data_IF_847245703096
#
_entry.id   IF_847245703096
#
_cell.length_a   1.000
_cell.length_b   1.000
_cell.length_c   1.000
_cell.angle_alpha   90.00
_cell.angle_beta   90.00
_cell.angle_gamma   90.00
#
_symmetry.space_group_name_H-M   'P 1'
#
loop_
_entity.id
_entity.type
_entity.pdbx_description
1 polymer ?
#
# COMPACT_ATOMS: atom_id res chain seq x y z
N UNK A 1 -25.81 21.75 -0.50
CA UNK A 1 -25.08 20.49 -1.31
C UNK A 1 -24.21 19.58 -1.52
N UNK A 2 -23.21 20.61 -0.96
CA UNK A 2 -21.77 19.85 -0.24
C UNK A 2 -21.59 18.74 0.55
N UNK A 3 -22.64 19.50 1.82
CA UNK A 3 -22.54 19.26 3.42
C UNK A 3 -23.75 17.73 3.26
N UNK A 4 -24.90 17.96 2.42
CA UNK A 4 -25.91 17.02 2.18
C UNK A 4 -25.01 15.69 1.51
N UNK A 5 -24.10 15.88 0.44
CA UNK A 5 -23.66 14.63 -0.09
C UNK A 5 -22.24 13.89 1.07
N UNK A 6 -21.86 14.86 1.71
CA UNK A 6 -20.93 14.39 2.67
C UNK A 6 -21.89 13.59 3.63
N UNK A 7 -22.77 13.53 4.34
CA UNK A 7 -23.70 13.11 5.32
C UNK A 7 -24.26 12.02 4.78
N UNK A 8 -24.72 11.92 3.67
CA UNK A 8 -24.92 11.29 2.34
C UNK A 8 -23.56 9.40 2.64
N UNK A 9 -22.45 10.32 1.84
CA UNK A 9 -21.28 9.88 1.97
C UNK A 9 -20.80 9.01 3.43
N UNK A 10 -21.00 9.37 4.26
CA UNK A 10 -21.04 9.23 5.64
C UNK A 10 -22.13 7.96 6.01
N UNK A 11 -23.29 8.39 5.53
CA UNK A 11 -25.16 7.00 6.35
C UNK A 11 -24.19 5.89 5.42
N UNK A 12 -23.84 6.36 4.16
CA UNK A 12 -23.74 5.27 3.21
C UNK A 12 -22.48 4.16 3.21
N UNK A 13 -21.38 4.80 3.95
CA UNK A 13 -20.41 4.33 4.20
C UNK A 13 -20.41 3.18 5.71
N UNK A 14 -21.20 3.93 6.86
CA UNK A 14 -22.02 2.87 7.56
C UNK A 14 -22.37 1.79 7.62
N UNK A 15 -23.63 1.87 6.30
CA UNK A 15 -24.46 1.08 6.60
C UNK A 15 -23.67 -0.26 5.45
N UNK A 16 -23.05 0.03 4.40
CA UNK A 16 -21.94 -0.95 3.54
C UNK A 16 -21.10 -1.61 4.84
N UNK A 17 -20.26 -1.07 5.80
CA UNK A 17 -19.78 -1.71 6.82
C UNK A 17 -20.44 -2.46 7.92
N UNK A 18 -21.80 -2.26 7.80
CA UNK A 18 -22.70 -2.51 8.63
C UNK A 18 -21.79 -2.30 10.19
N UNK A 19 -21.69 -1.76 10.36
CA UNK A 19 -20.72 -1.50 12.13
C UNK A 19 -22.02 -0.84 13.19
N UNK A 20 -22.95 -0.55 12.61
CA UNK A 20 -24.38 -0.51 13.53
C UNK A 20 -24.76 0.90 13.83
N UNK A 21 -24.56 1.62 15.01
CA UNK A 21 -25.48 2.52 15.12
C UNK A 21 -24.04 3.74 15.77
N UNK A 22 -23.65 4.83 14.88
CA UNK A 22 -22.56 5.74 14.85
C UNK A 22 -23.38 6.80 15.05
N UNK A 23 -22.62 7.84 16.17
CA UNK A 23 -23.16 9.84 16.04
C UNK A 23 -23.13 10.40 14.94
N UNK A 24 -23.97 11.06 14.75
CA UNK A 24 -24.03 11.75 13.37
C UNK A 24 -23.18 12.81 13.18
N UNK A 25 -22.53 13.70 14.02
CA UNK A 25 -21.22 13.98 14.01
C UNK A 25 -19.92 13.37 13.36
N UNK A 26 -19.64 11.95 13.81
CA UNK A 26 -18.85 10.72 13.43
C UNK A 26 -19.29 10.46 11.91
N UNK A 27 -20.31 10.69 11.34
CA UNK A 27 -20.58 9.99 9.97
C UNK A 27 -20.36 11.37 9.30
N UNK A 28 -20.74 12.73 9.86
CA UNK A 28 -20.35 13.67 8.71
C UNK A 28 -18.76 13.88 8.43
N UNK A 29 -17.83 13.35 9.53
CA UNK A 29 -16.58 13.58 9.56
C UNK A 29 -16.24 12.25 8.50
N UNK A 30 -16.51 10.98 8.49
CA UNK A 30 -16.74 9.87 7.59
C UNK A 30 -16.69 10.38 6.23
N UNK A 31 -18.10 10.96 6.07
CA UNK A 31 -18.45 11.40 4.52
C UNK A 31 -17.27 12.55 4.35
N UNK A 32 -16.56 13.66 5.56
CA UNK A 32 -15.40 14.40 4.81
C UNK A 32 -14.45 13.78 4.26
N UNK A 33 -14.07 12.33 4.75
CA UNK A 33 -12.37 11.99 4.36
C UNK A 33 -12.62 11.64 2.98
N UNK A 34 -13.70 11.39 2.42
CA UNK A 34 -13.92 10.99 0.73
C UNK A 34 -13.26 12.46 -0.36
N UNK A 35 -12.78 13.47 0.68
CA UNK A 35 -12.01 14.79 0.00
C UNK A 35 -11.26 14.94 0.50
N UNK A 36 -10.29 14.10 1.30
CA UNK A 36 -9.03 14.01 1.79
C UNK A 36 -7.87 13.07 0.82
N UNK A 37 -7.11 13.30 0.69
CA UNK A 37 -6.19 12.17 -0.04
C UNK A 37 -4.84 12.73 0.78
N UNK A 38 -3.84 11.39 1.07
CA UNK A 38 -2.70 11.47 1.73
C UNK A 38 -1.84 10.44 1.22
N UNK A 39 -0.71 10.91 0.75
CA UNK A 39 0.52 10.05 0.20
C UNK A 39 -0.49 9.41 -1.84
N UNK A 40 -1.42 9.98 -1.98
CA UNK A 40 -2.04 9.94 -3.24
C UNK A 40 -3.51 9.18 -2.69
N UNK A 41 -3.66 8.31 -2.07
CA UNK A 41 -4.53 7.42 -1.37
C UNK A 41 -5.67 8.05 -1.01
N UNK A 42 -6.91 7.77 -1.36
CA UNK A 42 -8.43 8.29 -0.88
C UNK A 42 -8.30 7.95 0.58
N UNK A 43 -8.07 8.52 1.67
CA UNK A 43 -8.76 8.68 3.01
C UNK A 43 -9.86 7.55 3.39
N UNK A 44 -11.24 8.29 2.70
CA UNK A 44 -12.22 7.23 2.75
C UNK A 44 -12.23 5.94 2.59
N UNK A 45 -11.39 5.56 1.48
CA UNK A 45 -11.31 4.30 0.65
C UNK A 45 -10.43 3.28 1.74
N UNK A 46 -9.29 4.34 1.67
CA UNK A 46 -8.14 3.72 2.88
C UNK A 46 -9.34 3.11 4.32
N UNK A 47 -9.53 4.10 4.81
CA UNK A 47 -10.59 3.64 6.08
C UNK A 47 -11.72 2.06 5.55
N UNK A 48 -12.22 2.85 4.90
CA UNK A 48 -13.28 1.02 4.45
C UNK A 48 -11.98 0.28 4.20
N UNK A 49 -10.93 -0.19 4.01
CA UNK A 49 -10.17 -1.28 3.43
C UNK A 49 -9.81 -1.75 4.70
N UNK A 50 -9.01 -0.92 5.24
CA UNK A 50 -8.62 -1.05 7.02
C UNK A 50 -9.64 -1.82 8.28
N UNK A 51 -10.86 -1.47 7.91
CA UNK A 51 -12.36 -1.51 8.25
C UNK A 51 -12.40 -3.44 8.25
N UNK A 52 -12.40 -3.57 6.78
CA UNK A 52 -13.14 -4.25 5.96
C UNK A 52 -11.65 -5.94 6.73
N UNK A 53 -10.39 -5.66 5.91
CA UNK A 53 -9.56 -6.27 6.90
C UNK A 53 -9.26 -6.39 8.10
N UNK A 54 -10.12 -5.74 9.06
CA UNK A 54 -9.57 -5.40 10.62
C UNK A 54 -10.62 -6.59 11.04
N UNK A 55 -11.82 -6.50 10.47
CA UNK A 55 -13.01 -6.80 10.61
C UNK A 55 -12.94 -9.12 10.25
N UNK A 56 -12.09 -9.08 8.97
CA UNK A 56 -11.77 -10.27 8.90
C UNK A 56 -11.07 -11.31 9.65
N UNK A 57 -9.67 -10.42 9.95
CA UNK A 57 -8.69 -11.19 11.04
C UNK A 57 -9.70 -10.98 12.77
N UNK A 58 -10.78 -10.26 12.22
CA UNK A 58 -11.38 -10.51 13.71
C UNK A 58 -12.00 -11.67 13.64
N UNK A 59 -12.56 -11.67 12.83
CA UNK A 59 -13.87 -13.20 12.67
C UNK A 59 -12.86 -14.09 12.65
N UNK A 60 -11.80 -14.31 12.08
CA UNK A 60 -10.93 -15.56 11.85
C UNK A 60 -10.53 -15.50 13.65
N UNK A 61 -10.45 -14.78 14.41
CA UNK A 61 -9.38 -14.83 15.56
C UNK A 61 -11.21 -15.29 16.94
N UNK A 62 -12.39 -15.27 16.54
CA UNK A 62 -13.22 -15.10 17.63
C UNK A 62 -13.63 -13.60 18.06
N UNK A 63 -13.39 -12.63 17.76
CA UNK A 63 -13.28 -11.12 18.18
C UNK A 63 -14.45 -10.87 17.62
N UNK A 64 -15.14 -9.81 17.99
CA UNK A 64 -15.90 -9.23 17.62
C UNK A 64 -15.78 -8.12 16.52
N UNK A 65 -16.00 -8.95 15.31
CA UNK A 65 -16.23 -8.39 13.76
C UNK A 65 -16.22 -6.90 13.56
N UNK A 66 -17.76 -6.81 14.19
CA UNK A 66 -18.50 -4.88 13.81
C UNK A 66 -17.53 -4.14 14.53
N UNK A 67 -17.14 -4.21 15.63
CA UNK A 67 -16.10 -3.45 16.65
C UNK A 67 -14.70 -3.42 15.79
N UNK A 68 -14.43 -4.46 15.43
CA UNK A 68 -13.02 -4.49 14.28
C UNK A 68 -13.03 -3.11 13.62
N UNK A 69 -14.34 -4.07 12.50
CA UNK A 69 -14.45 -2.66 11.57
C UNK A 69 -14.84 -1.17 12.20
N UNK A 70 -15.32 -0.99 12.86
CA UNK A 70 -15.63 0.08 13.01
C UNK A 70 -14.27 1.09 13.96
N UNK A 71 -13.43 0.40 14.95
CA UNK A 71 -11.93 0.58 14.75
C UNK A 71 -11.13 1.31 13.56
N UNK A 72 -11.24 0.44 12.70
CA UNK A 72 -10.58 0.13 11.15
C UNK A 72 -10.89 0.97 10.20
N UNK A 73 -12.36 1.76 10.57
CA UNK A 73 -12.61 2.62 9.96
C UNK A 73 -12.59 4.09 10.40
N UNK A 74 -12.27 4.10 11.95
CA UNK A 74 -12.13 5.67 12.82
C UNK A 74 -10.74 5.76 13.09
N UNK A 75 -9.39 5.24 12.59
CA UNK A 75 -8.38 4.95 13.16
C UNK A 75 -7.66 6.49 12.25
N UNK A 76 -8.51 7.01 11.27
CA UNK A 76 -8.19 8.13 10.43
C UNK A 76 -8.82 9.19 10.49
N UNK A 77 -9.76 9.10 11.53
CA UNK A 77 -10.83 9.86 11.44
C UNK A 77 -10.32 11.54 11.63
N UNK A 78 -9.18 11.81 12.46
CA UNK A 78 -8.65 12.92 12.33
C UNK A 78 -8.69 13.66 10.98
N UNK A 79 -7.77 12.84 10.06
CA UNK A 79 -7.62 13.31 8.93
C UNK A 79 -8.51 14.44 8.21
N UNK A 80 -9.71 14.02 8.90
CA UNK A 80 -10.97 14.90 8.07
C UNK A 80 -10.44 16.52 8.85
N UNK A 81 -9.89 16.93 9.86
CA UNK A 81 -9.85 18.21 10.82
C UNK A 81 -8.30 18.83 10.59
N UNK A 82 -7.62 17.97 10.10
CA UNK A 82 -6.21 18.03 10.46
C UNK A 82 -5.68 19.61 9.92
N UNK A 83 -6.47 20.23 9.08
CA UNK A 83 -6.15 21.34 8.24
C UNK A 83 -7.13 22.84 8.96
N UNK A 84 -8.20 22.36 9.23
CA UNK A 84 -8.67 23.52 9.97
C UNK A 84 -8.55 23.82 11.50
N UNK A 85 -7.55 22.69 11.89
CA UNK A 85 -7.15 22.47 13.92
C UNK A 85 -5.81 22.59 13.68
N UNK A 86 -5.26 23.14 14.45
CA UNK A 86 -3.37 22.45 14.85
C UNK A 86 -3.82 21.40 15.52
N UNK A 87 -3.22 19.76 15.38
CA UNK A 87 -2.96 19.06 15.61
C UNK A 87 -2.58 17.60 15.35
N UNK A 88 -1.68 16.35 15.70
CA UNK A 88 -1.67 15.20 14.90
C UNK A 88 -3.21 15.23 14.64
N UNK A 89 -3.51 14.40 13.43
CA UNK A 89 -4.73 13.40 13.62
C UNK A 89 -4.78 12.62 14.28
N UNK A 90 -4.20 11.98 14.85
CA UNK A 90 -4.00 11.38 16.43
C UNK A 90 -5.00 11.90 17.18
N UNK A 91 -4.36 13.05 17.83
CA UNK A 91 -4.69 13.64 18.54
C UNK A 91 -5.86 14.21 18.68
N UNK A 92 -6.74 14.75 17.55
CA UNK A 92 -7.87 15.11 16.79
C UNK A 92 -8.89 14.36 16.97
N UNK A 93 -8.19 13.11 16.16
CA UNK A 93 -9.45 11.75 16.20
C UNK A 93 -9.83 11.55 17.60
N UNK A 94 -9.07 11.44 18.12
CA UNK A 94 -9.18 10.69 19.36
C UNK A 94 -10.17 11.36 20.95
N UNK A 95 -9.99 12.99 20.63
CA UNK A 95 -10.29 13.83 21.40
C UNK A 95 -12.00 14.24 20.99
N UNK A 96 -11.76 14.06 19.51
CA UNK A 96 -13.26 14.09 18.91
C UNK A 96 -14.45 12.82 19.06
N UNK A 97 -13.64 11.25 18.71
CA UNK A 97 -14.51 10.30 18.98
C UNK A 97 -14.73 10.18 20.68
N UNK A 98 -13.43 10.60 21.25
CA UNK A 98 -13.91 10.21 23.12
C UNK A 98 -15.35 10.88 23.07
N UNK A 99 -15.53 12.48 22.70
CA UNK A 99 -16.25 13.35 23.09
C UNK A 99 -17.63 13.25 22.57
N UNK A 100 -18.14 12.25 21.11
CA UNK A 100 -18.93 11.63 20.89
C UNK A 100 -19.30 9.79 21.05
N UNK A 101 -18.79 9.81 22.49
CA UNK A 101 -18.79 8.65 23.19
C UNK A 101 -18.83 7.22 22.37
N UNK A 102 -17.48 6.97 21.83
CA UNK A 102 -16.59 6.41 20.93
C UNK A 102 -15.82 5.08 22.50
N UNK A 103 -16.24 4.24 22.54
CA UNK A 103 -15.78 2.53 22.85
C UNK A 103 -14.01 3.02 23.04
N UNK A 104 -13.16 2.26 24.03
CA UNK A 104 -12.36 2.82 24.69
C UNK A 104 -11.23 2.21 23.18
N UNK A 105 -12.04 0.68 23.30
CA UNK A 105 -11.11 -0.18 21.85
C UNK A 105 -11.13 0.74 20.79
N UNK A 106 -11.75 1.28 20.61
CA UNK A 106 -11.81 2.32 19.07
C UNK A 106 -10.72 3.51 19.49
N UNK A 107 -11.22 4.32 20.28
CA UNK A 107 -9.93 4.76 21.15
C UNK A 107 -8.69 4.75 21.02
N UNK A 108 -8.87 3.83 21.58
CA UNK A 108 -6.95 2.94 22.12
C UNK A 108 -6.51 2.73 20.51
N UNK A 109 -7.45 2.17 19.35
CA UNK A 109 -6.92 1.95 18.02
C UNK A 109 -6.09 3.26 17.40
N UNK A 110 -7.14 4.01 17.58
CA UNK A 110 -6.64 5.74 16.73
C UNK A 110 -5.29 6.02 17.51
N UNK A 111 -5.44 6.17 18.44
CA UNK A 111 -3.91 6.11 19.10
C UNK A 111 -2.71 5.52 18.95
N UNK A 112 -3.24 4.27 18.55
CA UNK A 112 -1.93 3.49 19.14
C UNK A 112 -1.73 2.83 17.32
N UNK A 113 -2.37 2.94 16.22
CA UNK A 113 -1.84 2.61 14.69
C UNK A 113 -0.50 3.16 14.02
N UNK A 114 0.11 4.19 15.07
CA UNK A 114 1.23 4.77 14.76
C UNK A 114 2.11 4.50 15.58
N UNK A 115 2.19 3.87 16.42
CA UNK A 115 3.24 3.23 17.54
C UNK A 115 3.16 4.67 18.80
N UNK A 116 2.33 5.68 18.82
CA UNK A 116 2.98 6.82 19.46
C UNK A 116 2.35 5.94 20.88
N UNK A 117 1.23 5.26 20.99
CA UNK A 117 0.79 4.58 22.42
C UNK A 117 0.73 3.17 22.01
N UNK A 118 1.00 2.52 23.31
CA UNK A 118 1.14 0.83 23.03
C UNK A 118 -0.72 0.38 22.99
N UNK A 119 -0.91 -0.31 22.34
CA UNK A 119 -2.22 -1.40 22.17
C UNK A 119 -2.47 -1.85 22.91
N UNK A 120 -3.82 -1.53 23.64
CA UNK A 120 -4.20 -2.21 25.01
C UNK A 120 -4.80 -3.49 24.33
N UNK A 121 -5.45 -3.07 23.13
CA UNK A 121 -6.90 -4.64 22.88
C UNK A 121 -6.36 -5.10 21.71
N UNK A 122 -6.18 -6.52 21.29
CA UNK A 122 -6.23 -6.92 20.64
C UNK A 122 -6.64 -6.54 19.66
N UNK A 123 -7.94 -5.87 19.18
CA UNK A 123 -8.49 -5.60 17.88
C UNK A 123 -7.56 -4.20 17.66
N UNK A 124 -7.18 -3.03 18.19
CA UNK A 124 -6.14 -2.32 18.21
C UNK A 124 -4.67 -3.00 17.26
N UNK A 125 -3.96 -4.36 17.46
CA UNK A 125 -3.41 -4.70 16.84
C UNK A 125 -3.55 -5.44 15.92
N UNK A 126 -5.12 -5.54 15.08
CA UNK A 126 -5.74 -6.04 13.93
C UNK A 126 -5.73 -4.44 13.02
N UNK A 127 -6.06 -3.42 13.54
CA UNK A 127 -6.45 -2.21 12.92
C UNK A 127 -4.78 -1.66 12.28
N UNK A 128 -3.78 -1.92 13.16
CA UNK A 128 -2.26 -1.63 12.91
C UNK A 128 -1.70 -2.14 11.87
N UNK A 129 -2.21 -3.87 11.82
CA UNK A 129 -1.86 -4.75 10.78
C UNK A 129 -2.51 -4.09 9.62
N UNK A 130 -3.84 -4.19 9.86
CA UNK A 130 -4.60 -3.79 8.57
C UNK A 130 -4.79 -2.53 8.18
N UNK A 131 -3.70 -1.27 8.53
CA UNK A 131 -3.35 -0.13 7.66
C UNK A 131 -2.26 -0.30 7.12
N UNK A 132 -1.20 -1.29 8.22
CA UNK A 132 0.26 -1.51 6.98
C UNK A 132 -0.28 -2.36 5.82
N UNK A 133 -1.27 -3.36 5.74
CA UNK A 133 -1.04 -4.02 4.87
C UNK A 133 -2.17 -3.03 3.53
N UNK A 134 -3.06 -2.22 3.96
CA UNK A 134 -4.02 -1.30 3.07
C UNK A 134 -2.70 -0.34 2.26
N UNK A 135 -1.88 0.14 3.65
CA UNK A 135 -0.89 1.12 2.64
C UNK A 135 0.62 0.51 1.77
N UNK A 136 0.73 -0.72 2.12
CA UNK A 136 1.67 -1.36 1.65
C UNK A 136 1.12 -2.19 0.12
N UNK A 137 -0.48 -2.12 -0.19
CA UNK A 137 -0.07 -2.61 -1.25
C UNK A 137 0.01 -2.00 -2.75
N UNK A 138 0.29 -2.75 -4.09
CA UNK A 138 0.76 -1.67 -4.78
C UNK A 138 -0.08 -1.34 -5.46
N UNK A 139 -0.03 0.27 -5.96
CA UNK A 139 -0.49 1.16 -6.12
C UNK A 139 -1.79 1.95 -5.36
N UNK A 140 -1.29 1.31 -4.00
CA UNK A 140 -2.24 2.53 -3.04
C UNK A 140 -2.20 3.32 -2.83
N UNK A 141 -0.41 3.97 -2.65
CA UNK A 141 0.05 5.23 -2.35
C UNK A 141 1.00 5.55 -3.20
N UNK A 142 0.68 7.08 -3.88
CA UNK A 142 1.88 7.03 -4.76
C UNK A 142 3.66 6.98 -4.89
N UNK A 143 4.22 6.80 -3.34
CA UNK A 143 5.48 6.39 -3.16
C UNK A 143 5.37 5.34 -3.03
N UNK A 144 4.33 3.77 -2.85
CA UNK A 144 4.63 2.79 -3.74
C UNK A 144 4.48 3.07 -5.10
N UNK A 145 4.45 3.27 -5.65
CA UNK A 145 4.46 3.53 -7.23
C UNK A 145 5.57 3.85 -7.90
N UNK A 146 6.01 5.52 -6.94
CA UNK A 146 7.29 5.72 -7.32
C UNK A 146 8.40 4.67 -7.35
N UNK A 147 8.53 4.06 -5.83
CA UNK A 147 9.29 2.87 -5.40
C UNK A 147 9.52 1.70 -6.43
N UNK A 148 8.23 1.32 -6.81
CA UNK A 148 7.96 0.58 -7.16
C UNK A 148 8.48 1.21 -9.13
N UNK A 149 8.16 1.90 -9.53
CA UNK A 149 8.92 2.48 -11.06
C UNK A 149 10.95 2.63 -10.87
N UNK A 150 10.88 3.15 -9.74
CA UNK A 150 12.53 3.84 -9.24
C UNK A 150 12.96 2.06 -8.99
N UNK A 151 12.38 1.10 -8.56
CA UNK A 151 13.21 -0.25 -8.49
C UNK A 151 13.10 -0.75 -10.27
N UNK A 152 12.72 -0.66 -10.83
CA UNK A 152 12.34 -0.93 -12.24
C UNK A 152 13.57 -0.55 -13.05
N UNK A 153 13.64 0.87 -12.47
CA UNK A 153 14.79 1.58 -13.41
C UNK A 153 16.07 1.11 -12.42
N UNK A 154 16.30 0.88 -11.54
CA UNK A 154 17.75 0.71 -10.96
C UNK A 154 17.89 -0.67 -11.56
N UNK A 155 17.17 -1.55 -11.37
CA UNK A 155 16.95 -3.47 -12.21
C UNK A 155 17.66 -2.92 -13.65
N UNK A 156 17.03 -2.37 -14.68
CA UNK A 156 17.24 -2.53 -15.97
C UNK A 156 18.65 -0.90 -16.10
N UNK A 157 19.09 -0.48 -14.83
CA UNK A 157 20.27 0.37 -15.02
C UNK A 157 21.32 -0.41 -14.55
N UNK A 158 21.25 -1.28 -13.65
CA UNK A 158 22.10 -2.17 -12.94
C UNK A 158 22.79 -2.96 -14.03
N UNK A 159 21.95 -3.92 -15.11
CA UNK A 159 22.02 -5.32 -16.04
C UNK A 159 22.65 -4.28 -17.31
N UNK A 160 22.30 -2.68 -17.66
CA UNK A 160 22.53 -1.58 -18.85
C UNK A 160 24.05 -1.79 -18.27
N UNK A 161 24.69 -1.57 -17.25
CA UNK A 161 25.98 -1.17 -16.69
C UNK A 161 27.09 -2.31 -17.49
N UNK A 162 26.69 -3.58 -17.14
CA UNK A 162 27.99 -4.49 -18.17
C UNK A 162 27.84 -4.41 -19.42
N UNK A 163 29.27 -5.06 -20.20
CA UNK A 163 29.83 -4.83 -21.65
C UNK A 163 28.88 -5.61 -22.19
N UNK A 164 28.78 -5.99 -23.16
CA UNK A 164 28.19 -6.57 -24.50
C UNK A 164 26.46 -6.40 -24.16
N UNK A 165 25.91 -6.20 -23.06
CA UNK A 165 24.42 -5.63 -23.02
C UNK A 165 23.74 -4.91 -23.72
N UNK A 166 22.86 -5.29 -25.03
CA UNK A 166 22.26 -4.21 -25.65
C UNK A 166 21.24 -3.51 -25.26
N UNK A 167 20.59 -4.22 -24.95
CA UNK A 167 19.01 -3.97 -23.53
C UNK A 167 18.68 -4.69 -22.66
N UNK A 168 17.83 -4.19 -21.87
CA UNK A 168 17.20 -4.94 -20.98
C UNK A 168 15.99 -4.56 -20.52
N UNK A 169 15.07 -5.08 -20.05
CA UNK A 169 13.46 -4.82 -19.82
C UNK A 169 13.23 -5.61 -18.08
N UNK A 170 13.05 -4.94 -17.37
CA UNK A 170 12.04 -5.52 -15.90
C UNK A 170 10.70 -5.84 -16.55
N UNK A 171 10.54 -7.37 -16.18
CA UNK A 171 9.17 -7.58 -16.70
C UNK A 171 8.41 -8.38 -15.18
N UNK A 172 7.00 -8.92 -14.88
CA UNK A 172 6.22 -9.47 -14.58
C UNK A 172 6.76 -8.18 -12.88
N UNK A 173 6.32 -7.09 -12.70
CA UNK A 173 6.62 -6.48 -11.70
C UNK A 173 8.10 -6.77 -11.06
N UNK A 174 8.55 -6.33 -11.83
CA UNK A 174 10.11 -6.48 -11.49
C UNK A 174 10.74 -7.72 -10.65
N UNK A 175 9.82 -9.11 -11.33
CA UNK A 175 10.47 -10.49 -10.65
C UNK A 175 11.02 -10.94 -11.50
N UNK A 176 11.44 -10.59 -12.63
CA UNK A 176 12.10 -11.28 -14.20
C UNK A 176 13.03 -9.90 -14.63
N UNK A 177 14.27 -10.09 -14.86
CA UNK A 177 14.93 -9.03 -16.08
C UNK A 177 15.33 -9.73 -16.79
N UNK A 178 14.76 -9.49 -18.28
CA UNK A 178 15.49 -10.21 -19.37
C UNK A 178 16.36 -9.25 -20.01
N UNK A 179 17.33 -9.67 -20.22
CA UNK A 179 18.64 -8.91 -20.71
C UNK A 179 19.22 -9.78 -21.81
N UNK A 180 18.90 -8.41 -23.32
CA UNK A 180 19.23 -9.03 -24.33
C UNK A 180 20.71 -8.31 -24.72
N UNK A 181 22.02 -9.74 -25.28
CA UNK A 181 23.13 -9.25 -25.28
C UNK A 181 23.28 -9.26 -27.02
N UNK A 182 24.48 -8.87 -26.96
CA UNK A 182 25.06 -8.45 -28.82
C UNK A 182 25.70 -9.79 -28.81
N UNK A 183 25.58 -10.41 -29.91
CA UNK A 183 25.56 -11.96 -30.17
C UNK A 183 27.28 -11.93 -30.62
N UNK A 184 27.81 -10.69 -30.96
CA UNK A 184 28.99 -10.58 -31.90
C UNK A 184 30.21 -10.43 -30.47
N UNK A 185 29.47 -9.43 -29.14
CA UNK A 185 30.30 -9.64 -28.05
C UNK A 185 30.43 -11.01 -27.04
N UNK A 186 29.19 -11.65 -26.53
CA UNK A 186 28.78 -12.33 -26.22
C UNK A 186 28.29 -13.93 -26.52
N UNK A 187 29.23 -14.56 -26.45
CA UNK A 187 28.82 -16.29 -27.02
C UNK A 187 28.16 -16.97 -25.78
N UNK A 188 28.26 -17.97 -26.04
CA UNK A 188 26.78 -19.14 -25.10
C UNK A 188 27.32 -19.15 -23.61
N UNK A 189 28.69 -19.39 -23.36
CA UNK A 189 29.55 -19.60 -22.39
C UNK A 189 29.70 -18.03 -21.35
N UNK A 190 29.73 -16.71 -22.07
CA UNK A 190 29.76 -15.92 -21.30
C UNK A 190 28.15 -15.64 -20.72
N UNK A 191 27.30 -15.86 -21.92
CA UNK A 191 26.27 -15.43 -21.14
C UNK A 191 25.35 -15.83 -19.93
N UNK A 192 25.70 -17.14 -19.19
CA UNK A 192 26.12 -17.90 -17.96
C UNK A 192 27.07 -17.28 -16.99
N UNK A 193 27.91 -16.88 -17.47
CA UNK A 193 28.62 -15.88 -16.20
C UNK A 193 28.00 -14.50 -16.25
N UNK A 194 27.60 -14.02 -17.24
CA UNK A 194 27.06 -12.75 -17.14
C UNK A 194 25.64 -12.94 -16.62
N UNK A 195 24.41 -14.08 -16.51
CA UNK A 195 23.11 -14.32 -15.92
C UNK A 195 23.91 -14.28 -14.41
N UNK A 196 24.92 -14.62 -14.03
CA UNK A 196 25.84 -14.93 -12.69
C UNK A 196 25.69 -13.52 -12.05
N UNK A 197 26.90 -12.98 -12.43
CA UNK A 197 27.42 -11.72 -12.17
C UNK A 197 26.45 -10.68 -11.81
N UNK A 198 25.36 -10.15 -12.87
CA UNK A 198 24.01 -9.52 -12.76
C UNK A 198 23.26 -10.11 -11.89
N UNK A 199 23.06 -10.83 -11.23
CA UNK A 199 22.32 -11.94 -10.14
C UNK A 199 22.70 -11.18 -8.53
N UNK A 200 24.46 -11.73 -8.93
CA UNK A 200 25.16 -11.18 -7.60
C UNK A 200 25.25 -9.70 -7.08
N UNK A 201 25.01 -8.60 -8.70
CA UNK A 201 25.30 -7.74 -8.12
C UNK A 201 24.05 -6.75 -8.11
N UNK A 202 22.92 -7.57 -8.09
CA UNK A 202 21.18 -7.13 -8.03
C UNK A 202 21.43 -7.35 -6.68
N UNK A 203 21.71 -8.58 -6.22
CA UNK A 203 21.74 -9.19 -4.73
C UNK A 203 22.40 -7.54 -3.63
N UNK A 204 23.93 -7.42 -4.57
CA UNK A 204 24.81 -6.74 -3.60
C UNK A 204 23.95 -5.31 -3.52
N UNK A 205 23.32 -4.24 -4.51
CA UNK A 205 22.99 -3.66 -4.76
C UNK A 205 21.42 -3.26 -4.34
N UNK A 206 20.69 -3.70 -4.81
CA UNK A 206 19.26 -4.18 -4.14
C UNK A 206 18.64 -4.44 -3.15
N UNK A 207 17.72 -4.29 -2.57
CA UNK A 207 16.76 -4.42 -1.62
C UNK A 207 15.43 -4.74 -2.26
N UNK A 208 15.31 -6.15 -2.30
CA UNK A 208 13.74 -6.38 -2.47
C UNK A 208 13.05 -7.48 -2.15
N UNK A 209 12.03 -7.65 -1.92
CA UNK A 209 11.12 -8.62 -1.38
C UNK A 209 10.95 -9.52 -2.66
N UNK A 210 11.48 -10.99 -2.09
CA UNK A 210 11.33 -12.31 -2.76
C UNK A 210 12.73 -12.47 -3.51
N UNK A 211 12.20 -12.97 -4.87
CA UNK A 211 13.31 -13.40 -5.84
C UNK A 211 13.29 -13.00 -7.13
N UNK A 212 14.32 -12.37 -7.85
CA UNK A 212 14.12 -11.97 -9.08
C UNK A 212 14.73 -12.93 -9.93
N UNK A 213 14.07 -13.52 -11.23
CA UNK A 213 14.99 -14.22 -12.23
C UNK A 213 15.63 -13.25 -13.12
N UNK A 214 16.39 -13.60 -13.22
CA UNK A 214 17.87 -12.85 -13.97
C UNK A 214 17.61 -14.14 -15.62
N UNK A 215 17.16 -13.43 -16.81
CA UNK A 215 17.26 -14.15 -18.04
C UNK A 215 18.30 -13.35 -18.73
N UNK A 216 19.38 -14.13 -19.61
CA UNK A 216 20.06 -13.38 -20.38
C UNK A 216 19.98 -13.93 -21.51
N UNK A 217 19.51 -13.37 -22.92
CA UNK A 217 19.32 -13.41 -23.79
C UNK A 217 20.09 -13.84 -25.17
N UNK A 218 20.55 -14.09 -25.84
CA UNK A 218 21.41 -14.20 -26.95
C UNK A 218 20.49 -14.62 -28.66
N UNK A 219 20.57 -13.85 -29.32
CA UNK A 219 19.78 -14.05 -30.29
C UNK A 219 20.17 -13.53 -31.87
N UNK A 220 19.93 -14.77 -32.84
CA UNK A 220 20.16 -14.23 -33.83
C UNK A 220 18.98 -14.08 -34.59
N UNK A 221 19.14 -12.90 -35.73
CA UNK A 221 17.52 -13.13 -36.27
C UNK A 221 18.09 -12.90 -37.62
N UNK A 222 17.41 -13.72 -38.66
CA UNK A 222 17.30 -13.56 -40.75
C UNK A 222 15.88 -13.26 -40.42
N UNK A 223 15.73 -12.40 -41.63
CA UNK A 223 14.58 -11.91 -42.45
C UNK A 223 14.37 -12.17 -43.86
N UNK A 224 13.65 -12.68 -44.47
CA UNK A 224 13.28 -12.75 -45.95
C UNK A 224 12.25 -12.46 -45.99
N UNK A 225 11.69 -11.49 -47.48
CA UNK A 225 10.35 -11.07 -47.86
C UNK A 225 9.81 -11.82 -49.01
N UNK A 226 9.33 -12.84 -48.66
CA UNK A 226 8.42 -13.58 -49.76
C UNK A 226 7.55 -12.41 -50.70
N UNK A 227 7.44 -12.25 -51.84
CA UNK A 227 6.89 -11.46 -53.07
C UNK A 227 5.51 -12.23 -53.59
#
# INVERSE_FOLDING_TARGET
EMDTNIMKTGEDTVFKLGIGRIDREIIKMIGRLKYRYSYGQNALQHSMEVAHLAGMMAAELGLNQQLAKRAGLLHDIGKAMDFEVEGSHIELGYKFCKKHGERDVVLNAIQSHHGEVEPKFLISNLVIAADTISAARPGARYEALQNYINRLEELEKITKSFDGVDSSYAIQAGREVRVMVVPDKVDDLACHKLARDIKDKIEAELTYPGQIKVTVIRETRSCELAK
#
